data_IF_739229537316
#
_entry.id   IF_739229537316
#
_cell.length_a   1.000
_cell.length_b   1.000
_cell.length_c   1.000
_cell.angle_alpha   90.00
_cell.angle_beta   90.00
_cell.angle_gamma   90.00
#
_symmetry.space_group_name_H-M   'P 1'
#
loop_
_entity.id
_entity.type
_entity.pdbx_description
1 polymer ?
#
# COMPACT_ATOMS: atom_id res chain seq x y z
N UNK A 1 4.14 24.11 -32.53
CA UNK A 1 3.45 22.36 -32.32
C UNK A 1 3.66 21.89 -30.87
N UNK A 2 2.52 21.50 -30.49
CA UNK A 2 2.10 21.14 -29.11
C UNK A 2 3.67 19.41 -28.64
N UNK A 3 4.00 19.71 -27.53
CA UNK A 3 4.44 18.53 -27.37
C UNK A 3 3.97 17.88 -26.39
N UNK A 4 4.02 16.45 -26.68
CA UNK A 4 3.40 15.58 -25.63
C UNK A 4 4.34 15.61 -24.48
N UNK A 5 3.61 15.33 -23.60
CA UNK A 5 3.68 15.85 -22.04
C UNK A 5 3.41 13.90 -21.26
N UNK A 6 4.79 13.74 -20.58
CA UNK A 6 4.30 12.75 -19.20
C UNK A 6 4.23 13.06 -18.42
N UNK A 7 3.64 12.58 -17.66
CA UNK A 7 3.19 12.59 -15.92
C UNK A 7 3.58 11.26 -15.43
N UNK A 8 4.72 11.35 -14.57
CA UNK A 8 5.23 10.25 -14.05
C UNK A 8 4.95 9.73 -12.58
N UNK A 9 4.49 9.17 -12.53
CA UNK A 9 4.22 8.23 -10.69
C UNK A 9 5.03 7.02 -10.69
N UNK A 10 4.85 6.84 -9.38
CA UNK A 10 5.68 6.00 -8.53
C UNK A 10 4.36 5.06 -8.82
N UNK A 11 4.88 3.37 -8.91
CA UNK A 11 4.09 2.72 -8.73
C UNK A 11 2.93 2.39 -9.84
N UNK A 12 1.54 3.06 -9.49
CA UNK A 12 0.60 2.31 -10.57
C UNK A 12 -0.42 4.26 -10.60
N UNK A 13 -0.77 5.11 -11.95
CA UNK A 13 -1.11 5.90 -11.76
C UNK A 13 -2.87 5.94 -11.15
N UNK A 14 -3.47 4.74 -11.30
CA UNK A 14 -4.78 4.83 -10.80
C UNK A 14 -4.68 4.30 -9.30
N UNK A 15 -3.58 3.69 -8.49
CA UNK A 15 -4.07 3.40 -7.00
C UNK A 15 -3.39 4.25 -6.25
N UNK A 16 -3.99 5.37 -5.45
CA UNK A 16 -3.52 6.08 -4.52
C UNK A 16 -3.11 6.95 -5.01
N UNK A 17 -3.47 7.43 -5.91
CA UNK A 17 -2.20 8.16 -6.87
C UNK A 17 -2.94 9.55 -7.08
N UNK A 18 -2.30 10.51 -6.43
CA UNK A 18 -2.73 12.02 -6.75
C UNK A 18 -2.49 12.47 -8.35
N UNK A 19 -2.06 11.72 -9.27
CA UNK A 19 -2.04 11.95 -10.82
C UNK A 19 -3.55 12.71 -11.42
N UNK A 20 -4.51 11.99 -10.59
CA UNK A 20 -5.93 11.67 -11.06
C UNK A 20 -6.61 13.18 -11.03
N UNK A 21 -6.49 13.71 -10.06
CA UNK A 21 -6.58 15.08 -9.60
C UNK A 21 -5.75 16.02 -10.24
N UNK A 22 -4.69 15.98 -10.63
CA UNK A 22 -3.69 16.61 -11.87
C UNK A 22 -4.47 16.63 -12.89
N UNK A 23 -4.51 15.90 -13.43
CA UNK A 23 -5.30 14.84 -14.47
C UNK A 23 -6.37 16.30 -14.78
N UNK A 24 -7.58 16.02 -13.80
CA UNK A 24 -8.69 16.65 -13.85
C UNK A 24 -8.42 18.06 -14.14
N UNK A 25 -7.81 18.68 -12.84
CA UNK A 25 -7.30 20.16 -13.16
C UNK A 25 -6.92 20.35 -14.79
N UNK A 26 -5.69 19.28 -14.85
CA UNK A 26 -5.21 20.25 -16.11
C UNK A 26 -6.67 20.17 -17.44
N UNK A 27 -7.17 19.06 -17.33
CA UNK A 27 -8.46 18.93 -18.29
C UNK A 27 -9.15 20.43 -18.16
N UNK A 28 -9.58 20.66 -17.02
CA UNK A 28 -10.31 21.70 -16.81
C UNK A 28 -9.94 22.90 -17.61
N UNK A 29 -8.68 23.28 -17.75
CA UNK A 29 -8.23 24.28 -18.64
C UNK A 29 -7.37 24.38 -19.46
N UNK A 30 -7.64 23.05 -20.45
CA UNK A 30 -7.26 22.47 -21.30
C UNK A 30 -8.66 21.76 -22.26
N UNK A 31 -9.36 22.28 -22.81
CA UNK A 31 -11.02 21.56 -22.98
C UNK A 31 -9.95 20.73 -24.58
N UNK A 32 -10.43 19.22 -24.91
CA UNK A 32 -10.19 19.36 -25.74
C UNK A 32 -8.64 18.44 -25.69
N UNK A 33 -8.16 18.30 -24.28
CA UNK A 33 -6.49 17.71 -24.11
C UNK A 33 -7.34 16.08 -24.12
N UNK A 34 -6.45 15.13 -25.18
CA UNK A 34 -6.78 13.89 -24.91
C UNK A 34 -5.53 13.48 -24.19
N UNK A 35 -5.96 12.13 -23.38
CA UNK A 35 -4.76 11.85 -22.14
C UNK A 35 -4.94 10.17 -22.26
N UNK A 36 -3.81 10.11 -22.24
CA UNK A 36 -3.66 8.36 -22.07
C UNK A 36 -3.22 7.98 -20.77
N UNK A 37 -3.66 6.88 -19.95
CA UNK A 37 -2.98 5.95 -18.69
C UNK A 37 -2.00 4.87 -18.76
N UNK A 38 -1.01 5.20 -18.75
CA UNK A 38 -0.08 3.54 -19.05
C UNK A 38 0.04 3.31 -17.32
N UNK A 39 -0.68 1.78 -17.31
CA UNK A 39 -0.38 1.14 -15.95
C UNK A 39 0.99 0.84 -15.16
N UNK A 40 0.95 0.94 -14.59
CA UNK A 40 2.31 0.66 -13.55
C UNK A 40 2.30 -0.76 -12.96
N UNK A 41 3.19 -0.78 -11.96
CA UNK A 41 3.05 -2.35 -11.19
C UNK A 41 3.30 -1.90 -9.65
N UNK A 42 2.06 -1.96 -8.99
CA UNK A 42 1.97 -0.87 -7.94
C UNK A 42 2.65 -1.38 -6.62
N UNK A 43 3.34 -0.66 -5.92
CA UNK A 43 3.47 -1.27 -4.42
C UNK A 43 3.06 -2.17 -3.85
N UNK A 44 1.82 -2.15 -3.94
CA UNK A 44 1.08 -3.35 -3.56
C UNK A 44 1.56 -4.52 -4.09
N UNK A 45 1.65 -5.24 -5.08
CA UNK A 45 2.01 -5.79 -5.95
C UNK A 45 3.73 -6.51 -5.97
N UNK A 46 3.94 -5.26 -5.90
CA UNK A 46 5.47 -5.30 -5.86
C UNK A 46 6.00 -6.07 -4.43
N UNK A 47 5.27 -5.57 -3.23
CA UNK A 47 5.48 -6.10 -1.75
C UNK A 47 4.99 -7.26 -1.73
N UNK A 48 3.98 -7.71 -2.65
CA UNK A 48 3.49 -9.09 -2.35
C UNK A 48 4.52 -9.81 -3.18
N UNK A 49 5.25 -9.55 -4.13
CA UNK A 49 6.27 -10.38 -4.57
C UNK A 49 7.52 -10.36 -3.78
N UNK A 50 7.97 -9.06 -3.13
CA UNK A 50 9.13 -9.44 -2.58
C UNK A 50 8.90 -10.12 -1.15
N UNK A 51 7.55 -10.32 -0.51
CA UNK A 51 7.18 -11.19 0.81
C UNK A 51 6.90 -12.40 0.39
N UNK A 52 7.26 -13.07 -0.98
CA UNK A 52 7.19 -14.59 -1.44
C UNK A 52 5.78 -14.96 -1.47
N UNK A 53 4.67 -14.48 -1.23
CA UNK A 53 3.44 -15.05 -0.99
C UNK A 53 2.29 -14.23 -2.18
N UNK A 54 1.53 -14.82 -2.86
CA UNK A 54 0.42 -14.13 -3.37
C UNK A 54 -0.55 -13.05 -1.41
N UNK A 55 -1.16 -12.02 -2.34
CA UNK A 55 -2.26 -11.62 -1.34
C UNK A 55 -3.31 -12.25 -1.43
N UNK A 56 -3.78 -12.88 -2.48
CA UNK A 56 -5.21 -13.57 -2.17
C UNK A 56 -5.17 -14.45 -3.39
N UNK A 57 -5.76 -15.97 -2.93
CA UNK A 57 -5.87 -16.51 -3.98
C UNK A 57 -7.82 -16.96 -3.68
N UNK A 58 -8.01 -18.07 -4.54
CA UNK A 58 -9.04 -18.12 -5.29
C UNK A 58 -10.48 -18.22 -3.96
N UNK A 59 -11.16 -17.54 -4.12
CA UNK A 59 -12.67 -16.81 -3.03
C UNK A 59 -12.23 -15.65 -1.82
N UNK A 60 -10.71 -15.76 -1.86
CA UNK A 60 -10.40 -14.66 -0.55
C UNK A 60 -10.49 -12.98 -1.22
N UNK A 61 -10.42 -12.63 -0.31
CA UNK A 61 -10.85 -11.00 0.12
C UNK A 61 -9.95 -10.42 0.11
N UNK A 62 -9.23 -9.38 -1.16
CA UNK A 62 -8.18 -8.52 -0.48
C UNK A 62 -8.85 -6.89 0.25
N UNK A 63 -8.28 -6.64 0.86
CA UNK A 63 -8.42 -4.85 1.28
C UNK A 63 -6.59 -4.09 1.16
N UNK A 64 -7.37 -3.17 0.50
CA UNK A 64 -5.89 -2.02 0.53
C UNK A 64 -6.50 -0.68 0.93
N UNK A 65 -5.66 -0.29 2.12
CA UNK A 65 -6.12 0.97 2.76
C UNK A 65 -4.57 1.60 2.70
N UNK A 66 -4.45 3.27 2.14
CA UNK A 66 -3.90 3.38 2.55
C UNK A 66 -3.56 4.72 4.00
N UNK A 67 -4.48 4.10 4.77
CA UNK A 67 -4.58 4.71 5.93
C UNK A 67 -5.96 4.33 6.59
N UNK A 68 -5.59 3.86 7.76
CA UNK A 68 -6.64 3.42 8.68
C UNK A 68 -7.21 4.53 10.02
N UNK A 69 -8.43 4.52 10.15
CA UNK A 69 -8.98 5.30 10.94
C UNK A 69 -9.00 5.03 12.69
N UNK A 70 -8.45 4.96 13.01
CA UNK A 70 -8.43 3.55 14.56
C UNK A 70 -8.15 2.53 14.99
N UNK A 71 -8.15 2.05 15.74
CA UNK A 71 -7.93 0.30 16.27
C UNK A 71 -9.43 -0.07 16.13
N UNK A 72 -10.80 -0.04 16.02
CA UNK A 72 -11.67 -0.73 15.97
C UNK A 72 -11.89 -0.52 14.60
N UNK A 73 -11.70 0.33 13.31
CA UNK A 73 -11.80 0.23 12.38
C UNK A 73 -10.70 -0.81 11.77
N UNK A 74 -9.48 -0.70 11.89
CA UNK A 74 -8.09 -1.58 11.40
C UNK A 74 -8.49 -3.08 12.00
N UNK A 75 -9.15 -3.31 13.50
CA UNK A 75 -10.09 -4.64 13.47
C UNK A 75 -11.17 -5.18 12.85
N UNK A 76 -11.92 -3.77 12.43
CA UNK A 76 -13.37 -4.47 11.73
C UNK A 76 -12.38 -5.27 10.21
N UNK A 77 -11.94 -4.27 9.70
CA UNK A 77 -10.94 -4.71 8.48
C UNK A 77 -10.53 -5.99 8.36
N UNK A 78 -9.47 -5.89 8.97
CA UNK A 78 -8.55 -7.32 9.35
C UNK A 78 -9.60 -8.62 9.19
N UNK A 79 -10.80 -8.15 10.35
CA UNK A 79 -12.16 -9.44 10.36
C UNK A 79 -12.21 -9.41 9.19
N UNK A 80 -12.42 -8.73 8.42
CA UNK A 80 -13.57 -8.86 7.22
C UNK A 80 -12.47 -8.96 5.78
N UNK A 81 -11.70 -9.19 5.99
CA UNK A 81 -10.31 -9.39 4.54
C UNK A 81 -9.79 -11.17 4.62
N UNK A 82 -9.56 -11.63 3.95
CA UNK A 82 -8.45 -12.69 3.87
C UNK A 82 -7.10 -12.12 3.92
N UNK A 83 -6.59 -10.88 3.19
CA UNK A 83 -5.44 -10.17 3.46
C UNK A 83 -5.71 -8.58 3.22
N UNK A 84 -4.83 -8.15 4.37
CA UNK A 84 -5.24 -6.45 4.57
C UNK A 84 -3.67 -6.18 4.06
N UNK A 85 -3.90 -5.31 3.29
CA UNK A 85 -2.56 -4.31 2.99
C UNK A 85 -3.04 -2.92 3.24
N UNK A 86 -1.92 -2.43 4.33
CA UNK A 86 -1.94 -1.18 4.92
C UNK A 86 -0.70 -0.51 4.37
N UNK A 87 -0.98 0.21 3.52
CA UNK A 87 0.08 1.40 3.21
C UNK A 87 0.73 2.58 3.97
N UNK A 88 1.96 2.98 3.98
CA UNK A 88 2.79 4.04 4.81
C UNK A 88 2.47 3.58 5.96
N UNK A 89 3.19 2.36 6.11
CA UNK A 89 3.25 2.32 8.06
C UNK A 89 3.87 3.54 8.75
N UNK A 90 3.36 3.73 9.49
CA UNK A 90 3.04 4.66 10.88
C UNK A 90 3.23 4.27 12.32
N UNK A 91 4.03 4.96 13.22
CA UNK A 91 3.61 4.50 14.38
C UNK A 91 2.67 4.54 14.95
N UNK A 92 1.77 5.39 14.74
CA UNK A 92 0.27 5.26 15.24
C UNK A 92 -0.20 3.56 15.12
N UNK A 93 -0.10 3.16 13.67
CA UNK A 93 -0.34 2.28 13.09
C UNK A 93 0.91 0.67 13.91
N UNK A 94 1.47 0.65 13.78
CA UNK A 94 2.60 -0.10 14.59
C UNK A 94 2.03 -0.60 15.94
N UNK A 95 1.84 1.02 17.05
CA UNK A 95 1.17 0.58 18.48
C UNK A 95 -0.12 -0.04 18.08
N UNK A 96 -1.17 0.21 16.87
CA UNK A 96 -2.59 -0.25 17.24
C UNK A 96 -2.18 -1.51 17.17
N UNK A 97 -1.12 -1.74 16.16
CA UNK A 97 -1.06 -3.40 15.75
C UNK A 97 -0.49 -3.95 16.72
N UNK A 98 0.55 -3.81 17.94
CA UNK A 98 1.14 -4.34 18.30
C UNK A 98 -0.23 -4.75 19.81
N UNK A 99 -1.16 -3.64 20.09
CA UNK A 99 -2.58 -4.28 20.67
C UNK A 99 -3.44 -4.99 20.19
N UNK A 100 -3.51 -4.99 18.91
CA UNK A 100 -4.28 -6.19 18.30
C UNK A 100 -3.33 -7.33 18.12
N UNK A 101 -2.07 -7.68 18.63
CA UNK A 101 -1.07 -9.04 18.34
C UNK A 101 -2.03 -9.81 19.50
N UNK A 102 -2.11 -9.19 20.91
CA UNK A 102 -2.64 -9.98 21.59
C UNK A 102 -3.89 -10.21 21.13
N UNK A 103 -4.61 -10.36 20.08
CA UNK A 103 -5.88 -11.15 19.66
C UNK A 103 -5.42 -11.74 18.45
N UNK A 104 -4.18 -12.57 18.45
CA UNK A 104 -3.67 -13.85 17.86
C UNK A 104 -3.38 -13.01 16.05
N UNK A 105 -2.82 -11.80 16.10
CA UNK A 105 -1.74 -11.53 14.93
C UNK A 105 -0.57 -12.30 14.45
N UNK A 106 0.29 -13.12 15.97
CA UNK A 106 1.30 -13.06 15.77
C UNK A 106 1.85 -13.73 14.46
N UNK A 107 2.91 -13.46 13.88
CA UNK A 107 3.36 -14.28 12.50
C UNK A 107 1.69 -14.49 11.76
N UNK A 108 1.73 -13.24 11.61
CA UNK A 108 0.18 -13.09 10.40
C UNK A 108 0.70 -11.74 9.86
N UNK A 109 2.06 -10.55 10.00
CA UNK A 109 1.94 -9.63 9.74
C UNK A 109 3.30 -9.30 8.91
N UNK A 110 3.50 -8.92 7.60
CA UNK A 110 4.52 -9.17 6.60
C UNK A 110 5.03 -7.59 6.55
N UNK A 111 5.32 -6.86 6.86
CA UNK A 111 6.07 -5.66 6.63
C UNK A 111 7.35 -5.38 5.64
N UNK A 112 6.99 -4.68 4.57
CA UNK A 112 7.58 -4.72 3.37
C UNK A 112 8.33 -2.59 3.09
N UNK A 113 9.80 -2.49 2.94
CA UNK A 113 9.51 -1.02 2.67
C UNK A 113 11.00 -1.18 1.43
N UNK A 114 10.80 -0.31 0.81
CA UNK A 114 11.31 0.31 -0.37
C UNK A 114 11.46 -1.21 -1.42
N UNK A 115 10.24 -1.40 -1.84
CA UNK A 115 10.13 -2.75 -2.56
C UNK A 115 10.33 -2.78 -3.84
N UNK A 116 11.05 -3.47 -4.52
CA UNK A 116 11.78 -3.81 -5.75
C UNK A 116 12.87 -2.86 -6.08
N UNK A 117 12.99 -1.81 -5.02
CA UNK A 117 14.31 -1.35 -4.89
C UNK A 117 15.89 -2.19 -4.27
N UNK A 118 16.51 -0.57 -4.10
CA UNK A 118 18.15 -1.66 -3.65
C UNK A 118 18.41 -1.16 -2.34
N UNK A 119 17.36 -0.57 -1.48
CA UNK A 119 16.91 -0.57 0.06
C UNK A 119 16.01 -1.36 0.59
N UNK A 120 15.60 -2.39 -0.09
CA UNK A 120 14.41 -3.31 -0.08
C UNK A 120 14.79 -3.89 1.29
N UNK A 121 13.48 -4.25 2.10
CA UNK A 121 13.81 -4.78 3.41
C UNK A 121 12.41 -5.65 3.52
N UNK A 122 12.10 -6.86 4.01
CA UNK A 122 11.30 -7.53 4.20
C UNK A 122 11.28 -8.29 5.59
N UNK A 123 10.02 -7.86 6.66
CA UNK A 123 10.10 -8.18 7.93
C UNK A 123 8.83 -9.30 8.33
N UNK A 124 9.07 -10.29 8.56
CA UNK A 124 8.34 -11.38 8.92
C UNK A 124 7.61 -11.07 10.20
N UNK A 125 8.44 -10.76 11.35
CA UNK A 125 8.31 -10.47 12.75
C UNK A 125 7.73 -8.39 12.81
N UNK A 126 6.75 -8.13 12.72
CA UNK A 126 6.61 -7.14 12.95
C UNK A 126 7.08 -6.20 14.68
N UNK A 127 7.01 -7.09 15.24
CA UNK A 127 7.60 -6.69 17.10
C UNK A 127 9.28 -6.05 16.87
N UNK A 128 9.82 -6.39 15.68
CA UNK A 128 11.00 -6.40 15.26
C UNK A 128 11.37 -4.98 14.71
N UNK A 129 10.15 -4.07 14.57
CA UNK A 129 9.97 -2.96 13.87
C UNK A 129 10.33 -2.07 14.80
N UNK A 130 11.52 -1.48 14.73
CA UNK A 130 11.65 0.25 15.49
C UNK A 130 10.95 1.15 14.77
N UNK A 131 10.95 2.33 15.67
CA UNK A 131 10.54 4.27 14.74
C UNK A 131 11.70 4.72 13.76
N UNK A 132 12.99 3.93 13.70
CA UNK A 132 14.03 4.32 12.55
C UNK A 132 13.79 3.08 11.42
N UNK A 133 13.06 2.01 11.40
CA UNK A 133 12.70 1.03 10.19
C UNK A 133 11.59 1.76 10.00
N UNK A 134 10.88 2.86 9.60
CA UNK A 134 9.45 3.40 9.65
C UNK A 134 9.64 3.68 8.42
N UNK A 135 9.29 4.02 7.36
CA UNK A 135 9.79 4.56 5.59
C UNK A 135 8.59 5.16 4.94
N UNK A 136 8.07 5.95 4.24
CA UNK A 136 7.16 6.14 3.51
C UNK A 136 6.73 5.26 2.46
N UNK A 137 7.75 4.57 2.12
CA UNK A 137 7.53 3.72 1.30
C UNK A 137 7.55 1.82 1.39
N UNK A 138 6.89 2.20 2.77
CA UNK A 138 6.39 0.90 4.08
C UNK A 138 4.78 0.89 3.42
N UNK A 139 4.71 -0.89 3.57
CA UNK A 139 3.24 -1.68 3.53
C UNK A 139 3.59 -2.74 4.59
N UNK A 140 2.41 -2.88 5.11
CA UNK A 140 2.07 -3.83 6.48
C UNK A 140 1.41 -5.04 5.26
N UNK A 141 1.50 -6.26 5.01
CA UNK A 141 0.56 -7.16 4.48
C UNK A 141 -0.17 -8.11 5.98
N UNK A 142 -1.22 -8.21 5.86
CA UNK A 142 -1.91 -8.53 7.55
C UNK A 142 -2.46 -9.98 6.84
N UNK A 143 -2.24 -11.26 6.96
CA UNK A 143 -3.35 -12.57 6.15
C UNK A 143 -3.66 -13.52 7.13
N UNK A 144 -4.69 -13.77 7.15
CA UNK A 144 -5.54 -14.43 8.37
C UNK A 144 -5.27 -16.29 8.38
#
# INVERSE_FOLDING_TARGET
VGSDVAFITEGDPMLYSEFFQVLESVKAEVPGLEAEVIPGVSSVMAAAASSGMPLVTHGQRLTILPKVYGIDDLRETITNSDTTVLMEVNRDLLQALANLEKLGLTGKATYVRQASTARESVVEDISKISDEDLDYFSLLIIRR
#
